data_IF_347788254760
#
_entry.id   IF_347788254760
#
_cell.length_a   1.000
_cell.length_b   1.000
_cell.length_c   1.000
_cell.angle_alpha   90.00
_cell.angle_beta   90.00
_cell.angle_gamma   90.00
#
_symmetry.space_group_name_H-M   'P 1'
#
loop_
_entity.id
_entity.type
_entity.pdbx_description
1 polymer ?
#
# COMPACT_ATOMS: atom_id res chain seq x y z
N UNK A 1 -10.15 43.65 -74.66
CA UNK A 1 -10.64 43.94 -73.87
C UNK A 1 -11.98 43.03 -74.03
N UNK A 2 -12.12 42.41 -72.56
CA UNK A 2 -13.98 41.40 -72.18
C UNK A 2 -13.63 40.95 -71.02
N UNK A 3 -14.24 41.78 -70.26
CA UNK A 3 -14.70 40.93 -69.29
C UNK A 3 -16.38 40.49 -69.28
N UNK A 4 -16.94 40.12 -67.85
CA UNK A 4 -16.78 39.21 -66.64
C UNK A 4 -17.83 38.17 -66.86
N UNK A 5 -17.88 37.20 -66.08
CA UNK A 5 -19.22 36.57 -65.10
C UNK A 5 -18.83 35.67 -64.37
N UNK A 6 -19.48 35.46 -62.99
CA UNK A 6 -20.18 34.94 -61.68
C UNK A 6 -20.39 33.79 -62.14
N UNK A 7 -19.83 32.80 -60.90
CA UNK A 7 -20.46 32.98 -59.44
C UNK A 7 -20.35 31.42 -59.29
N UNK A 8 -19.64 31.02 -58.30
CA UNK A 8 -20.05 29.60 -57.17
C UNK A 8 -19.49 29.50 -55.66
N UNK A 9 -20.57 29.79 -54.81
CA UNK A 9 -20.63 29.83 -53.69
C UNK A 9 -21.06 28.78 -53.18
N UNK A 10 -20.52 27.45 -52.57
CA UNK A 10 -21.45 26.46 -51.71
C UNK A 10 -20.51 26.13 -50.77
N UNK A 11 -20.95 26.41 -49.50
CA UNK A 11 -20.55 26.46 -47.91
C UNK A 11 -20.49 24.93 -47.74
N UNK A 12 -18.96 24.11 -47.50
CA UNK A 12 -19.31 22.50 -46.96
C UNK A 12 -18.44 22.82 -45.88
N UNK A 13 -18.17 23.80 -44.92
CA UNK A 13 -17.39 23.58 -43.85
C UNK A 13 -17.85 23.31 -42.48
N UNK A 14 -19.55 23.34 -42.81
CA UNK A 14 -20.12 22.84 -41.35
C UNK A 14 -20.80 21.34 -41.00
N UNK A 15 -20.03 20.61 -42.11
CA UNK A 15 -20.79 19.03 -41.81
C UNK A 15 -20.02 18.28 -41.64
N UNK A 16 -18.49 18.43 -41.99
CA UNK A 16 -17.17 18.30 -41.62
C UNK A 16 -16.82 18.89 -40.34
N UNK A 17 -16.59 20.10 -39.97
CA UNK A 17 -16.49 20.54 -38.45
C UNK A 17 -17.58 19.87 -37.40
N UNK A 18 -18.66 19.28 -37.86
CA UNK A 18 -20.06 19.06 -36.81
C UNK A 18 -19.19 17.50 -36.23
N UNK A 19 -19.20 16.72 -37.32
CA UNK A 19 -18.41 15.22 -37.44
C UNK A 19 -17.46 15.51 -36.58
N UNK A 20 -16.47 16.27 -36.95
CA UNK A 20 -15.09 16.43 -36.29
C UNK A 20 -15.33 16.39 -34.74
N UNK A 21 -16.10 17.81 -34.29
CA UNK A 21 -16.35 18.16 -33.20
C UNK A 21 -16.74 16.77 -32.57
N UNK A 22 -17.80 16.02 -33.14
CA UNK A 22 -18.76 15.00 -32.84
C UNK A 22 -17.24 13.89 -32.16
N UNK A 23 -16.71 13.58 -32.44
CA UNK A 23 -15.78 12.62 -32.58
C UNK A 23 -14.69 13.01 -31.62
N UNK A 24 -14.06 14.46 -31.75
CA UNK A 24 -13.56 14.63 -30.88
C UNK A 24 -14.05 14.87 -29.29
N UNK A 25 -15.37 15.63 -29.33
CA UNK A 25 -15.81 15.36 -28.31
C UNK A 25 -16.17 13.92 -27.63
N UNK A 26 -16.35 13.02 -28.69
CA UNK A 26 -16.43 11.11 -27.84
C UNK A 26 -15.60 11.01 -27.13
N UNK A 27 -14.02 11.19 -27.71
CA UNK A 27 -12.95 10.09 -27.54
C UNK A 27 -12.13 11.33 -26.44
N UNK A 28 -12.67 12.54 -26.40
CA UNK A 28 -12.40 13.69 -24.68
C UNK A 28 -13.29 12.35 -23.75
N UNK A 29 -14.96 12.66 -24.37
CA UNK A 29 -15.55 11.60 -22.97
C UNK A 29 -15.45 10.67 -22.23
N UNK A 30 -14.73 9.48 -23.47
CA UNK A 30 -14.22 8.44 -22.82
C UNK A 30 -12.47 8.65 -22.56
N UNK A 31 -11.83 9.32 -22.76
CA UNK A 31 -10.92 10.01 -22.06
C UNK A 31 -11.18 10.03 -20.53
N UNK A 32 -11.72 11.30 -20.08
CA UNK A 32 -12.66 11.62 -18.70
C UNK A 32 -13.07 10.40 -17.96
N UNK A 33 -13.52 9.42 -18.55
CA UNK A 33 -14.77 8.46 -18.23
C UNK A 33 -13.12 7.26 -18.20
N UNK A 34 -12.15 6.91 -18.52
CA UNK A 34 -11.03 6.66 -18.21
C UNK A 34 -10.28 6.81 -17.04
N UNK A 35 -9.66 8.31 -17.23
CA UNK A 35 -8.91 9.13 -16.24
C UNK A 35 -10.33 9.25 -14.95
N UNK A 36 -11.71 8.79 -14.79
CA UNK A 36 -12.40 9.14 -13.76
C UNK A 36 -12.29 7.64 -13.19
N UNK A 37 -12.07 6.32 -13.53
CA UNK A 37 -12.51 5.02 -14.04
C UNK A 37 -10.76 4.58 -12.75
N UNK A 38 -9.89 4.86 -13.78
CA UNK A 38 -8.26 4.91 -12.84
C UNK A 38 -8.27 5.71 -11.84
N UNK A 39 -8.91 7.04 -11.49
CA UNK A 39 -8.53 7.73 -10.06
C UNK A 39 -9.71 7.43 -9.02
N UNK A 40 -10.98 7.03 -9.56
CA UNK A 40 -12.35 6.78 -9.13
C UNK A 40 -12.39 5.30 -7.91
N UNK A 41 -10.97 4.33 -8.31
CA UNK A 41 -10.67 3.23 -7.34
C UNK A 41 -10.10 3.92 -6.04
N UNK A 42 -9.95 5.49 -5.86
CA UNK A 42 -9.56 5.88 -4.85
C UNK A 42 -10.85 6.33 -3.77
N UNK A 43 -11.98 6.04 -3.98
CA UNK A 43 -13.34 6.65 -3.68
C UNK A 43 -14.07 6.19 -3.20
N UNK A 44 -14.23 4.65 -3.86
CA UNK A 44 -14.85 3.50 -3.53
C UNK A 44 -14.62 2.63 -2.26
N UNK A 45 -13.09 3.23 -1.95
CA UNK A 45 -13.18 2.15 -0.30
C UNK A 45 -13.48 2.63 1.22
N UNK A 46 -14.20 4.23 0.86
CA UNK A 46 -14.78 4.67 1.79
C UNK A 46 -16.51 4.79 2.52
N UNK A 47 -16.95 3.45 1.79
CA UNK A 47 -18.78 3.70 2.34
C UNK A 47 -19.22 2.64 2.75
N UNK A 48 -18.42 1.81 3.18
CA UNK A 48 -18.59 0.24 3.33
C UNK A 48 -17.99 -0.19 4.58
N UNK A 49 -17.45 0.75 5.44
CA UNK A 49 -17.17 0.41 6.64
C UNK A 49 -17.45 0.79 7.75
N UNK A 50 -18.57 0.67 8.10
CA UNK A 50 -19.69 0.90 9.25
C UNK A 50 -19.02 -0.10 10.20
N UNK A 51 -17.94 0.21 11.02
CA UNK A 51 -17.74 -0.97 11.87
C UNK A 51 -18.76 -1.20 13.12
N UNK A 52 -19.34 -2.25 13.06
CA UNK A 52 -20.32 -2.38 14.09
C UNK A 52 -19.52 -2.32 15.58
N UNK A 53 -20.18 -1.25 16.32
CA UNK A 53 -20.07 -1.23 17.78
C UNK A 53 -19.57 -2.31 18.14
N UNK A 54 -18.61 -3.05 18.93
CA UNK A 54 -18.37 -4.11 19.62
C UNK A 54 -18.69 -3.93 21.00
N UNK A 55 -19.53 -4.20 21.47
CA UNK A 55 -20.00 -3.51 23.18
C UNK A 55 -18.74 -4.37 23.87
N UNK A 56 -17.81 -4.26 24.49
CA UNK A 56 -16.81 -4.68 25.53
C UNK A 56 -16.77 -5.57 26.21
N UNK A 57 -16.63 -6.84 26.39
CA UNK A 57 -16.89 -7.69 27.19
C UNK A 57 -17.13 -7.09 28.67
N UNK A 58 -18.20 -7.39 29.00
CA UNK A 58 -18.91 -7.05 30.80
C UNK A 58 -17.69 -8.32 31.46
N UNK A 59 -17.32 -7.70 32.48
CA UNK A 59 -16.42 -8.67 32.84
C UNK A 59 -17.51 -9.19 34.00
N UNK A 60 -17.72 -10.72 33.39
CA UNK A 60 -18.64 -11.09 34.55
C UNK A 60 -17.98 -12.53 35.25
N UNK A 61 -17.60 -12.05 36.28
CA UNK A 61 -17.21 -12.97 37.47
C UNK A 61 -17.89 -14.43 37.78
N UNK A 62 -17.66 -15.39 36.94
CA UNK A 62 -18.44 -16.51 37.52
C UNK A 62 -17.32 -17.78 37.90
N UNK A 63 -17.68 -18.80 38.60
CA UNK A 63 -16.39 -19.71 39.85
C UNK A 63 -15.25 -20.32 39.07
N UNK A 64 -14.48 -20.19 39.81
CA UNK A 64 -13.55 -21.35 39.71
C UNK A 64 -13.93 -22.92 39.70
N UNK A 65 -13.86 -23.59 38.50
CA UNK A 65 -13.76 -24.81 38.24
C UNK A 65 -12.82 -25.53 37.76
N UNK A 66 -11.87 -26.01 39.14
CA UNK A 66 -10.71 -26.72 38.79
C UNK A 66 -10.73 -28.01 38.10
N UNK A 67 -9.84 -27.70 37.07
CA UNK A 67 -9.60 -29.19 35.91
C UNK A 67 -8.41 -29.37 35.94
N UNK A 68 -8.13 -31.05 36.45
CA UNK A 68 -6.43 -31.21 36.57
C UNK A 68 -5.36 -30.44 35.19
N UNK A 69 -4.86 -30.84 35.56
CA UNK A 69 -2.85 -30.22 34.78
C UNK A 69 -2.64 -31.56 34.26
N UNK A 70 -2.90 -31.16 32.90
CA UNK A 70 -1.79 -31.89 32.03
C UNK A 70 -0.65 -31.48 31.66
N UNK A 71 0.63 -31.88 32.13
CA UNK A 71 2.02 -31.03 32.05
C UNK A 71 2.18 -31.50 30.57
N UNK A 72 1.90 -30.43 29.81
CA UNK A 72 2.55 -30.48 28.16
C UNK A 72 3.97 -29.69 28.59
N UNK A 73 5.12 -31.35 28.10
CA UNK A 73 6.55 -30.23 27.97
C UNK A 73 6.07 -29.30 26.60
N UNK A 74 6.11 -27.63 26.70
CA UNK A 74 6.24 -27.17 25.88
C UNK A 74 8.09 -27.08 24.85
N UNK A 75 8.04 -27.38 23.59
CA UNK A 75 9.10 -27.03 23.09
C UNK A 75 10.09 -25.69 23.07
N UNK A 76 11.33 -25.77 22.92
CA UNK A 76 12.23 -24.38 23.71
C UNK A 76 12.15 -23.55 22.97
N UNK A 77 10.73 -23.18 21.75
CA UNK A 77 10.55 -22.08 21.28
C UNK A 77 9.78 -21.33 21.86
N UNK A 78 8.53 -21.84 22.85
CA UNK A 78 8.02 -20.85 23.96
C UNK A 78 8.82 -19.91 24.50
N UNK A 79 8.60 -18.59 24.37
CA UNK A 79 9.24 -17.33 24.65
C UNK A 79 9.65 -17.55 26.52
N UNK A 80 10.69 -17.35 26.73
CA UNK A 80 10.49 -17.66 28.28
C UNK A 80 9.54 -16.22 28.68
N UNK A 81 8.39 -16.64 29.59
CA UNK A 81 7.59 -15.64 30.51
C UNK A 81 8.44 -14.67 31.22
N UNK A 82 9.36 -13.87 30.70
CA UNK A 82 9.73 -13.16 32.01
C UNK A 82 8.72 -12.29 32.76
N UNK A 83 8.44 -12.86 34.23
CA UNK A 83 7.68 -12.33 34.87
C UNK A 83 6.87 -10.32 34.72
N UNK A 84 7.80 -10.36 33.92
CA UNK A 84 7.38 -9.19 33.14
C UNK A 84 7.33 -9.19 31.97
N UNK A 85 6.23 -10.03 30.73
CA UNK A 85 6.24 -9.92 29.45
C UNK A 85 6.76 -9.21 28.66
N UNK A 86 7.64 -9.81 27.74
CA UNK A 86 8.38 -8.51 26.88
C UNK A 86 7.44 -7.84 25.66
N UNK A 87 7.13 -6.35 26.03
CA UNK A 87 6.04 -6.27 24.61
C UNK A 87 7.80 -5.81 23.51
N UNK A 88 7.97 -6.49 22.23
CA UNK A 88 7.68 -6.51 21.06
C UNK A 88 7.65 -5.41 20.64
N UNK A 89 6.52 -4.93 20.69
CA UNK A 89 6.13 -3.33 19.83
C UNK A 89 6.48 -2.31 20.90
N UNK A 90 7.33 -2.37 21.77
CA UNK A 90 7.13 -0.78 22.74
C UNK A 90 8.83 -0.94 23.06
N UNK A 91 9.56 -0.05 22.17
CA UNK A 91 11.17 -0.01 21.84
C UNK A 91 11.47 1.41 21.18
N UNK A 92 13.04 1.26 20.25
CA UNK A 92 13.36 2.28 19.99
C UNK A 92 14.19 1.71 18.87
N UNK A 93 14.25 2.10 17.51
CA UNK A 93 14.97 2.25 16.19
C UNK A 93 16.73 2.53 16.89
N UNK A 94 17.41 1.70 16.95
CA UNK A 94 18.98 1.98 16.63
C UNK A 94 19.62 1.90 15.95
N UNK A 95 20.82 2.76 15.43
CA UNK A 95 21.86 2.22 14.71
C UNK A 95 22.74 1.02 14.70
N UNK A 96 22.58 0.13 13.71
CA UNK A 96 23.97 -0.97 14.12
C UNK A 96 24.35 -1.34 12.53
N UNK A 97 25.61 -0.95 12.57
CA UNK A 97 26.17 -0.82 11.43
C UNK A 97 27.07 -2.05 11.10
N UNK A 98 27.72 -2.87 11.88
CA UNK A 98 27.99 -4.25 12.53
C UNK A 98 27.49 -5.69 11.85
N UNK A 99 25.85 -5.32 12.41
CA UNK A 99 25.02 -6.60 12.22
C UNK A 99 24.07 -6.23 10.46
N UNK A 100 24.08 -4.99 10.69
CA UNK A 100 22.93 -4.77 9.80
C UNK A 100 23.70 -4.30 8.22
N UNK A 101 22.62 -4.47 6.48
CA UNK A 101 21.52 -5.15 6.78
C UNK A 101 21.91 -6.77 6.96
N UNK A 102 20.98 -7.44 7.12
CA UNK A 102 21.06 -8.86 6.96
C UNK A 102 21.08 -9.53 5.60
N UNK A 103 20.97 -8.92 4.35
CA UNK A 103 21.73 -9.36 3.39
C UNK A 103 21.26 -7.94 2.54
N UNK A 104 22.28 -8.26 1.37
CA UNK A 104 22.23 -7.13 0.27
C UNK A 104 20.95 -7.57 -1.49
N UNK A 105 20.73 -6.57 -1.07
CA UNK A 105 19.70 -6.41 -2.30
C UNK A 105 20.11 -7.33 -3.66
N UNK A 106 21.23 -7.01 -4.15
CA UNK A 106 21.81 -7.93 -5.10
C UNK A 106 22.12 -9.44 -4.85
N UNK A 107 22.25 -9.82 -3.79
CA UNK A 107 22.33 -11.34 -3.36
C UNK A 107 21.10 -12.18 -3.41
N UNK A 108 20.22 -11.39 -3.26
CA UNK A 108 19.12 -12.04 -3.11
C UNK A 108 18.22 -11.94 -4.45
N UNK A 109 17.90 -12.94 -5.34
CA UNK A 109 17.10 -13.64 -6.57
C UNK A 109 15.78 -13.35 -6.26
N UNK A 110 15.26 -13.45 -5.58
CA UNK A 110 13.96 -13.72 -4.68
C UNK A 110 13.08 -11.97 -4.59
N UNK A 111 13.98 -11.30 -4.32
CA UNK A 111 13.43 -9.72 -4.25
C UNK A 111 12.83 -9.35 -5.83
N UNK A 112 11.02 -9.05 -5.43
CA UNK A 112 11.22 -8.37 -6.57
C UNK A 112 11.46 -7.53 -7.08
N UNK A 113 11.44 -6.45 -8.57
CA UNK A 113 12.29 -5.38 -8.39
C UNK A 113 11.67 -4.01 -7.88
N UNK A 114 10.01 -3.91 -7.89
CA UNK A 114 9.43 -2.99 -6.89
C UNK A 114 10.09 -2.70 -6.21
N UNK A 115 10.89 -3.54 -5.23
CA UNK A 115 11.28 -3.52 -4.10
C UNK A 115 12.76 -3.09 -3.87
N UNK A 116 13.65 -3.29 -5.06
CA UNK A 116 14.77 -2.74 -5.35
C UNK A 116 15.67 -1.64 -5.30
N UNK A 117 15.98 -0.98 -4.03
CA UNK A 117 15.41 0.95 -4.00
C UNK A 117 16.91 0.62 -4.98
N UNK A 118 17.96 0.40 -4.07
CA UNK A 118 19.36 0.62 -4.93
C UNK A 118 19.50 0.67 -6.06
N UNK A 119 19.08 -0.81 -6.84
CA UNK A 119 18.69 -0.82 -8.33
C UNK A 119 18.06 0.25 -8.89
N UNK A 120 17.24 0.53 -8.23
CA UNK A 120 16.29 1.36 -8.81
C UNK A 120 16.92 3.38 -8.45
N UNK A 121 18.22 3.74 -8.02
CA UNK A 121 19.26 4.65 -7.82
C UNK A 121 18.66 5.42 -7.04
N UNK A 122 17.98 4.63 -5.87
CA UNK A 122 18.16 5.56 -4.13
C UNK A 122 19.62 5.40 -4.08
N UNK A 123 20.51 6.82 -3.64
CA UNK A 123 21.49 6.93 -3.21
C UNK A 123 22.02 6.39 -1.84
N UNK A 124 21.24 6.96 -0.99
CA UNK A 124 21.42 6.75 0.52
C UNK A 124 21.29 5.29 1.12
N UNK A 125 22.28 4.91 1.73
CA UNK A 125 21.94 2.91 2.20
C UNK A 125 21.84 3.35 3.92
N UNK A 126 21.68 4.54 4.68
CA UNK A 126 21.94 4.45 5.89
C UNK A 126 19.96 4.04 6.52
N UNK A 127 19.56 3.87 5.84
CA UNK A 127 17.94 2.95 6.03
C UNK A 127 18.37 1.77 6.35
N UNK A 128 19.46 1.30 5.87
CA UNK A 128 19.30 -0.29 6.27
C UNK A 128 20.23 -0.49 7.70
N UNK A 129 20.83 0.31 7.77
CA UNK A 129 21.66 0.31 9.15
C UNK A 129 20.97 0.14 10.52
N UNK A 130 19.34 0.45 10.17
CA UNK A 130 18.27 0.05 11.66
C UNK A 130 18.24 -0.81 12.28
N UNK A 131 18.08 -1.12 13.48
CA UNK A 131 17.34 -2.43 13.60
C UNK A 131 16.69 -1.78 15.12
N UNK A 132 15.53 -2.25 15.24
CA UNK A 132 14.70 -2.37 16.19
C UNK A 132 15.19 -3.43 17.60
N UNK A 133 14.76 -2.82 18.33
CA UNK A 133 15.55 -2.76 20.18
C UNK A 133 14.28 -2.73 20.79
N UNK A 134 13.55 -3.56 21.35
CA UNK A 134 12.52 -3.46 22.65
C UNK A 134 13.21 -3.07 23.90
N UNK A 135 12.55 -2.57 24.55
CA UNK A 135 12.78 -1.93 26.02
C UNK A 135 13.39 -3.08 27.33
N UNK A 136 12.62 -3.87 27.10
CA UNK A 136 12.50 -5.40 28.07
C UNK A 136 13.67 -6.55 27.49
N UNK A 137 13.65 -6.72 26.41
CA UNK A 137 14.57 -7.96 25.95
C UNK A 137 15.33 -7.68 24.64
N UNK A 138 15.63 -8.38 24.20
CA UNK A 138 16.61 -8.49 22.49
C UNK A 138 15.97 -9.54 22.15
N UNK A 139 16.39 -9.05 20.42
CA UNK A 139 15.51 -9.80 19.63
C UNK A 139 16.59 -11.26 19.04
N UNK A 140 15.72 -12.11 19.71
CA UNK A 140 16.97 -13.39 18.80
C UNK A 140 17.43 -13.41 17.48
N UNK A 141 18.92 -13.94 17.03
CA UNK A 141 19.24 -13.44 16.09
C UNK A 141 18.99 -15.42 15.28
#
# INVERSE_FOLDING_TARGET
MKAPLSSSTSSSSGILRRSRLSTYLYTLLAFIVFVAVIHGEYSIANFGRVDPIIPSPVISTTPVKKREEVVVQLPSFAVEESEEGCDIFSGKWVKDELTRPHYDESECPYIQPQLTCRAHGRPDTEYQKWRWQPHGCDLPR
#
